data_IF_985833065557
#
_entry.id   IF_985833065557
#
_cell.length_a   1.000
_cell.length_b   1.000
_cell.length_c   1.000
_cell.angle_alpha   90.00
_cell.angle_beta   90.00
_cell.angle_gamma   90.00
#
_symmetry.space_group_name_H-M   'P 1'
#
loop_
_entity.id
_entity.type
_entity.pdbx_description
1 polymer ?
#
# COMPACT_ATOMS: atom_id res chain seq x y z
N UNK A 1 3.45 -7.18 3.97
CA UNK A 1 3.84 -6.60 2.36
C UNK A 1 2.83 -5.96 2.19
N UNK A 2 1.33 -6.06 1.39
CA UNK A 2 0.43 -5.78 1.07
C UNK A 2 -0.24 -4.56 1.88
N UNK A 3 -0.30 -4.42 3.38
CA UNK A 3 -0.98 -4.30 3.92
C UNK A 3 0.34 -2.66 4.57
N UNK A 4 1.44 -3.00 4.25
CA UNK A 4 2.73 -1.86 4.74
C UNK A 4 2.49 -0.83 3.87
N UNK A 5 2.23 -1.12 2.53
CA UNK A 5 2.28 -0.64 1.42
C UNK A 5 1.05 0.42 1.38
N UNK A 6 0.02 -0.03 1.50
CA UNK A 6 -1.15 0.42 1.73
C UNK A 6 -1.16 1.44 3.00
N UNK A 7 -0.55 1.22 4.20
CA UNK A 7 0.17 2.05 5.40
C UNK A 7 0.55 3.27 5.20
N UNK A 8 1.78 2.96 4.23
CA UNK A 8 2.75 3.92 3.79
C UNK A 8 1.93 4.95 2.96
N UNK A 9 1.05 4.47 1.85
CA UNK A 9 0.13 5.62 1.19
C UNK A 9 -0.88 6.16 1.87
N UNK A 10 -1.18 5.75 2.86
CA UNK A 10 -2.28 6.55 3.98
C UNK A 10 -1.47 7.87 4.70
N UNK A 11 -0.13 7.09 4.79
CA UNK A 11 0.86 8.16 5.53
C UNK A 11 1.11 9.41 4.27
N UNK A 12 1.60 9.35 3.58
CA UNK A 12 1.40 9.90 1.93
C UNK A 12 0.53 10.97 2.08
N UNK A 13 -0.71 10.23 1.51
CA UNK A 13 -1.91 10.64 1.13
C UNK A 13 -2.43 12.05 2.00
N UNK A 14 -2.35 11.58 3.55
CA UNK A 14 -2.55 12.67 4.39
C UNK A 14 -1.81 13.87 4.78
N UNK A 15 -0.44 13.21 4.44
CA UNK A 15 0.29 14.17 4.24
C UNK A 15 0.31 15.30 3.36
N UNK A 16 0.07 15.07 2.01
CA UNK A 16 -0.10 15.89 0.69
C UNK A 16 -1.74 16.73 1.04
N UNK A 17 -2.61 16.13 1.44
CA UNK A 17 -3.86 16.23 1.59
C UNK A 17 -4.00 17.34 2.70
N UNK A 18 -3.02 17.46 3.91
CA UNK A 18 -2.54 18.51 4.88
C UNK A 18 -1.82 19.54 4.30
N UNK A 19 -0.85 19.36 3.64
CA UNK A 19 -0.10 20.56 3.34
C UNK A 19 -0.86 21.10 2.31
N UNK A 20 -1.30 20.90 1.28
CA UNK A 20 -2.27 20.93 -0.21
C UNK A 20 -3.06 21.93 0.46
N UNK A 21 -3.78 21.69 1.32
CA UNK A 21 -5.11 22.04 2.23
C UNK A 21 -4.65 23.50 3.16
N UNK A 22 -3.56 23.47 3.69
CA UNK A 22 -2.51 24.58 4.26
C UNK A 22 -2.57 25.75 3.13
N UNK A 23 -2.03 25.12 1.96
CA UNK A 23 -1.51 25.75 0.72
C UNK A 23 -2.70 26.52 -0.24
N UNK A 24 -3.79 25.97 -0.33
CA UNK A 24 -4.86 25.97 -0.50
C UNK A 24 -6.25 25.95 0.21
N UNK A 25 -6.59 26.27 0.95
CA UNK A 25 -7.27 26.12 2.09
C UNK A 25 -9.16 25.69 1.69
N UNK A 26 -9.83 24.89 2.18
CA UNK A 26 -10.80 24.55 1.61
C UNK A 26 -11.84 24.80 2.73
N UNK A 27 -13.05 25.55 1.97
CA UNK A 27 -14.11 25.75 2.59
C UNK A 27 -15.34 24.66 1.94
N UNK A 28 -16.50 24.84 3.06
CA UNK A 28 -17.89 24.25 2.45
C UNK A 28 -18.56 25.71 2.17
N UNK A 29 -19.41 25.32 0.98
CA UNK A 29 -20.16 26.28 0.48
C UNK A 29 -20.72 26.81 1.69
N UNK A 30 -21.69 26.17 2.79
CA UNK A 30 -22.50 26.47 3.74
C UNK A 30 -22.08 26.93 5.03
N UNK A 31 -20.40 27.21 5.01
CA UNK A 31 -19.55 27.95 5.37
C UNK A 31 -19.03 29.16 5.26
N UNK A 32 -19.22 29.25 3.61
CA UNK A 32 -18.57 30.55 3.01
C UNK A 32 -20.14 31.39 2.71
N UNK A 33 -21.04 30.52 2.62
CA UNK A 33 -22.17 31.66 2.08
C UNK A 33 -23.22 30.98 3.13
N UNK A 34 -23.86 31.52 4.35
CA UNK A 34 -24.59 31.66 5.67
C UNK A 34 -25.65 31.32 5.21
N UNK A 35 -26.37 31.58 4.31
CA UNK A 35 -27.41 31.54 3.67
C UNK A 35 -27.91 30.57 2.07
N UNK A 36 -26.73 29.51 2.26
CA UNK A 36 -27.33 28.33 1.24
C UNK A 36 -26.87 27.03 1.55
N UNK A 37 -28.41 26.81 1.52
CA UNK A 37 -28.25 25.25 1.99
C UNK A 37 -28.36 23.87 0.63
N UNK A 38 -28.60 24.72 -0.60
CA UNK A 38 -28.29 23.72 -1.69
C UNK A 38 -27.59 24.14 -2.63
N UNK A 39 -26.47 23.38 -3.49
CA UNK A 39 -25.54 24.00 -4.59
C UNK A 39 -25.92 23.20 -5.50
N UNK A 40 -25.90 24.19 -6.84
CA UNK A 40 -25.99 23.25 -8.17
C UNK A 40 -25.08 23.36 -8.86
N UNK A 41 -24.73 22.73 -9.43
CA UNK A 41 -23.72 22.99 -10.87
C UNK A 41 -23.63 22.48 -11.60
N UNK A 42 -23.49 22.70 -12.97
CA UNK A 42 -23.30 21.97 -14.32
C UNK A 42 -21.90 20.68 -14.39
N UNK A 43 -22.09 19.61 -14.17
CA UNK A 43 -21.25 19.01 -14.18
C UNK A 43 -21.55 17.89 -15.56
N UNK A 44 -20.66 17.11 -15.83
CA UNK A 44 -20.25 16.07 -17.28
C UNK A 44 -19.95 15.01 -16.67
N UNK A 45 -21.05 14.05 -17.55
CA UNK A 45 -20.60 12.83 -17.22
C UNK A 45 -19.60 12.27 -17.66
N UNK A 46 -19.64 10.60 -17.30
CA UNK A 46 -18.54 9.92 -18.11
C UNK A 46 -18.74 9.77 -19.63
N UNK A 47 -19.71 10.32 -20.10
CA UNK A 47 -19.92 10.07 -21.50
C UNK A 47 -19.83 11.57 -22.44
N UNK A 48 -19.87 12.57 -21.93
CA UNK A 48 -19.48 13.84 -22.33
C UNK A 48 -20.57 14.73 -22.34
N UNK A 49 -21.82 14.64 -21.42
CA UNK A 49 -22.99 15.09 -21.55
C UNK A 49 -23.33 16.05 -19.95
N UNK A 50 -23.33 16.90 -20.51
CA UNK A 50 -24.02 17.83 -19.01
C UNK A 50 -25.10 17.39 -18.37
N UNK A 51 -24.84 17.06 -17.11
CA UNK A 51 -25.46 16.78 -15.81
C UNK A 51 -25.56 17.94 -14.84
N UNK A 52 -27.14 18.40 -14.34
CA UNK A 52 -26.89 19.37 -13.42
C UNK A 52 -26.79 18.55 -11.99
N UNK A 53 -25.90 18.69 -11.01
CA UNK A 53 -25.51 18.39 -10.04
C UNK A 53 -26.01 18.97 -8.86
N UNK A 54 -27.11 19.10 -8.44
CA UNK A 54 -27.94 19.01 -7.09
C UNK A 54 -27.04 18.71 -5.85
N UNK A 55 -26.25 19.22 -5.00
CA UNK A 55 -25.52 18.84 -3.97
C UNK A 55 -26.27 19.52 -2.61
N UNK A 56 -26.27 19.06 -1.41
CA UNK A 56 -26.19 19.55 -0.81
C UNK A 56 -24.53 20.88 -0.10
N UNK A 57 -25.02 21.63 0.26
CA UNK A 57 -23.99 22.97 0.28
C UNK A 57 -23.10 22.77 1.49
N UNK A 58 -23.15 22.08 2.69
CA UNK A 58 -22.63 21.44 3.33
C UNK A 58 -21.45 20.23 2.87
N UNK A 59 -21.51 19.60 2.11
CA UNK A 59 -20.95 18.44 1.35
C UNK A 59 -20.17 19.05 0.16
N UNK A 60 -20.28 20.28 -0.33
CA UNK A 60 -19.67 20.76 -1.46
C UNK A 60 -18.03 21.46 -0.97
N UNK A 61 -17.24 21.22 -1.09
CA UNK A 61 -15.88 22.25 -1.06
C UNK A 61 -15.57 23.01 -1.92
N UNK A 62 -15.61 23.88 -1.30
CA UNK A 62 -14.48 25.03 -2.68
C UNK A 62 -13.36 25.49 -1.63
N UNK A 63 -12.91 26.21 -2.67
CA UNK A 63 -11.45 27.20 -1.92
C UNK A 63 -12.32 28.41 -1.52
N UNK A 64 -11.79 28.13 -0.08
CA UNK A 64 -11.23 29.56 0.94
C UNK A 64 -10.83 30.63 0.75
N UNK A 65 -11.74 31.88 -0.34
CA UNK A 65 -10.66 33.00 -0.96
C UNK A 65 -10.03 33.87 0.45
N UNK A 66 -11.42 33.74 1.40
CA UNK A 66 -11.16 34.84 2.79
C UNK A 66 -9.81 34.38 3.58
N UNK A 67 -9.11 33.15 3.61
CA UNK A 67 -8.33 32.42 4.41
C UNK A 67 -6.83 32.26 3.16
N UNK A 68 -7.25 31.95 1.99
CA UNK A 68 -5.98 31.45 1.29
C UNK A 68 -5.00 32.48 1.01
N UNK A 69 -3.93 31.92 1.41
CA UNK A 69 -2.67 32.91 0.75
C UNK A 69 -2.04 32.51 -1.03
N UNK A 70 -2.09 33.91 -1.10
CA UNK A 70 -1.49 34.08 -2.94
C UNK A 70 -0.04 33.91 -3.21
N UNK A 71 0.46 33.52 -4.25
CA UNK A 71 1.84 33.30 -4.82
C UNK A 71 2.23 34.86 -5.42
N UNK A 72 3.63 35.35 -5.56
CA UNK A 72 3.74 36.71 -6.32
C UNK A 72 3.48 36.94 -7.10
N UNK A 73 2.34 36.07 -7.62
CA UNK A 73 1.40 36.29 -9.33
C UNK A 73 0.09 36.79 -8.94
N UNK A 74 -0.68 36.49 -7.87
CA UNK A 74 -1.97 37.38 -7.28
C UNK A 74 -2.69 36.62 -7.91
N UNK A 75 -2.58 35.37 -8.78
CA UNK A 75 -3.42 34.50 -9.56
C UNK A 75 -4.30 33.46 -8.19
N UNK A 76 -5.23 33.32 -8.46
CA UNK A 76 -6.66 32.59 -7.72
C UNK A 76 -6.82 31.26 -8.36
N UNK A 77 -6.71 30.09 -8.89
CA UNK A 77 -6.26 29.39 -7.41
C UNK A 77 -5.10 29.43 -6.77
N UNK A 78 -4.49 29.71 -6.09
CA UNK A 78 -3.15 29.07 -4.97
C UNK A 78 -2.65 28.10 -5.60
N UNK A 79 -1.41 28.25 -6.37
CA UNK A 79 -0.69 26.77 -6.58
C UNK A 79 -0.36 26.00 -5.39
N UNK A 80 -1.19 24.63 -5.09
CA UNK A 80 -0.43 23.26 -4.49
C UNK A 80 0.54 23.27 -5.04
N UNK A 81 1.13 22.55 -3.83
CA UNK A 81 2.77 21.88 -4.01
C UNK A 81 2.79 20.28 -5.12
N UNK A 82 1.92 19.73 -4.76
CA UNK A 82 1.52 18.12 -4.92
C UNK A 82 0.24 18.41 -6.17
N UNK A 83 0.81 17.93 -6.70
CA UNK A 83 -0.30 17.42 -8.05
C UNK A 83 -0.98 16.20 -8.33
N UNK A 84 -1.81 16.04 -9.02
CA UNK A 84 -2.05 14.70 -8.68
C UNK A 84 -2.15 14.54 -10.74
N UNK A 85 -1.63 13.31 -11.22
CA UNK A 85 -1.55 13.07 -12.44
C UNK A 85 -2.74 13.01 -13.04
N UNK A 86 -4.26 12.29 -12.48
CA UNK A 86 -5.17 12.32 -13.18
C UNK A 86 -6.56 13.38 -12.93
N UNK A 87 -6.30 14.43 -12.45
CA UNK A 87 -6.87 15.69 -12.49
C UNK A 87 -6.41 16.95 -11.88
N UNK A 88 -6.89 17.81 -11.94
CA UNK A 88 -6.61 19.02 -11.21
C UNK A 88 -7.57 19.04 -10.32
N UNK A 89 -6.74 20.13 -8.83
CA UNK A 89 -7.13 20.30 -7.77
C UNK A 89 -8.97 20.87 -7.96
N UNK A 90 -8.57 22.30 -8.72
CA UNK A 90 -10.22 22.73 -8.42
C UNK A 90 -10.84 22.56 -10.27
N UNK A 91 -11.53 22.69 -10.46
CA UNK A 91 -12.47 22.83 -11.69
C UNK A 91 -13.17 24.79 -11.28
N UNK A 92 -13.20 25.32 -12.21
CA UNK A 92 -14.19 26.50 -12.36
C UNK A 92 -15.30 26.04 -12.86
N UNK A 93 -16.17 26.57 -12.03
CA UNK A 93 -17.58 26.38 -12.23
C UNK A 93 -18.75 27.75 -11.54
N UNK A 94 -19.73 27.37 -12.95
CA UNK A 94 -20.68 28.53 -12.45
C UNK A 94 -21.62 27.60 -11.38
N UNK A 95 -21.59 28.12 -10.29
CA UNK A 95 -22.31 27.31 -9.26
C UNK A 95 -23.74 28.59 -9.06
N UNK A 96 -24.99 27.86 -8.97
CA UNK A 96 -26.24 28.62 -8.55
C UNK A 96 -26.35 28.35 -7.42
N UNK A 97 -26.47 28.97 -5.78
CA UNK A 97 -26.97 28.52 -4.25
C UNK A 97 -28.36 29.05 -4.58
N UNK A 98 -28.93 27.72 -3.88
CA UNK A 98 -30.50 28.34 -3.41
C UNK A 98 -30.46 28.40 -1.88
N UNK A 99 -31.79 28.71 -1.60
CA UNK A 99 -31.84 28.91 0.38
C UNK A 99 -32.95 27.91 0.62
N UNK A 100 -33.30 27.50 1.61
CA UNK A 100 -33.69 26.43 2.39
C UNK A 100 -35.54 26.28 1.63
N UNK A 101 -35.61 27.26 0.73
CA UNK A 101 -37.26 27.49 0.44
C UNK A 101 -37.09 27.64 -1.30
N UNK A 102 -36.21 26.94 -1.25
CA UNK A 102 -36.02 26.84 -3.28
C UNK A 102 -35.70 28.47 -4.08
N UNK A 103 -35.40 29.76 -3.14
CA UNK A 103 -34.92 30.53 -3.92
C UNK A 103 -33.87 30.18 -4.07
N UNK A 104 -33.48 31.24 -5.58
CA UNK A 104 -31.99 31.65 -6.17
C UNK A 104 -31.42 32.28 -5.10
N UNK A 105 -30.03 32.41 -4.44
CA UNK A 105 -29.89 33.72 -3.88
C UNK A 105 -28.87 33.71 -4.80
N UNK A 106 -27.78 33.49 -5.75
CA UNK A 106 -27.19 33.95 -6.96
C UNK A 106 -26.45 32.94 -7.07
N UNK A 107 -25.96 33.36 -8.76
CA UNK A 107 -24.80 32.48 -9.44
C UNK A 107 -23.69 33.23 -9.05
N UNK A 108 -22.66 32.14 -8.52
CA UNK A 108 -21.30 32.78 -8.09
C UNK A 108 -20.21 31.87 -8.83
N UNK A 109 -19.16 32.16 -9.69
CA UNK A 109 -17.70 31.74 -10.05
C UNK A 109 -17.04 30.99 -8.82
N UNK A 110 -17.20 30.15 -8.74
CA UNK A 110 -16.60 29.05 -7.71
C UNK A 110 -15.54 28.11 -7.73
N UNK A 111 -14.32 27.84 -7.61
CA UNK A 111 -13.29 26.73 -7.45
C UNK A 111 -13.62 25.98 -7.26
N UNK A 112 -14.48 24.62 -7.19
CA UNK A 112 -14.66 23.13 -6.85
C UNK A 112 -13.94 22.47 -7.35
N UNK A 113 -13.66 21.89 -5.77
CA UNK A 113 -12.80 20.67 -5.05
C UNK A 113 -12.92 19.82 -5.72
N UNK A 114 -12.00 18.99 -6.60
CA UNK A 114 -12.46 17.55 -7.24
C UNK A 114 -12.33 16.43 -6.34
N UNK A 115 -13.30 16.27 -6.02
CA UNK A 115 -13.60 14.69 -4.81
C UNK A 115 -12.29 13.44 -5.47
N UNK A 116 -11.92 12.98 -4.05
CA UNK A 116 -11.40 11.93 -4.34
C UNK A 116 -12.33 10.68 -4.52
N UNK A 117 -11.53 9.97 -5.78
CA UNK A 117 -12.95 8.70 -5.78
C UNK A 117 -11.64 7.38 -5.45
N UNK A 118 -12.21 6.88 -4.32
CA UNK A 118 -11.38 5.55 -4.15
C UNK A 118 -11.41 4.26 -5.04
N UNK A 119 -11.81 4.13 -6.11
CA UNK A 119 -11.52 3.67 -6.75
C UNK A 119 -11.17 4.02 -8.62
N UNK A 120 -10.65 5.15 -8.09
CA UNK A 120 -9.49 5.72 -9.21
C UNK A 120 -8.77 6.76 -8.62
N UNK A 121 -7.35 5.69 -8.59
CA UNK A 121 -6.09 5.93 -8.10
C UNK A 121 -5.52 7.13 -8.87
N UNK A 122 -6.10 7.32 -9.82
CA UNK A 122 -5.09 8.74 -10.65
C UNK A 122 -5.69 9.76 -10.27
N UNK A 123 -7.06 9.94 -9.28
CA UNK A 123 -7.26 10.68 -8.58
C UNK A 123 -7.75 10.95 -7.39
N UNK A 124 -6.82 10.23 -6.90
CA UNK A 124 -6.08 10.13 -5.47
C UNK A 124 -4.69 10.24 -5.29
N UNK A 125 -4.69 11.11 -4.22
CA UNK A 125 -2.86 11.32 -3.43
C UNK A 125 -2.32 10.14 -3.17
N UNK A 126 -2.12 9.34 -4.35
CA UNK A 126 -1.02 8.48 -4.16
C UNK A 126 0.42 8.38 -4.67
N UNK A 127 1.83 7.31 -3.75
CA UNK A 127 2.45 7.14 -3.87
C UNK A 127 3.21 7.13 -5.51
N UNK A 128 1.99 6.40 -5.79
CA UNK A 128 2.20 6.43 -7.59
C UNK A 128 2.00 7.49 -8.60
N UNK A 129 0.92 8.02 -7.85
CA UNK A 129 -0.29 9.50 -8.95
C UNK A 129 0.27 10.43 -8.31
N UNK A 130 1.40 10.87 -7.79
CA UNK A 130 1.64 12.29 -7.13
C UNK A 130 2.68 12.97 -8.34
N UNK A 131 2.64 13.93 -8.03
CA UNK A 131 4.41 14.92 -8.64
C UNK A 131 4.20 16.60 -8.09
N UNK A 132 5.03 16.75 -8.31
CA UNK A 132 5.96 18.33 -7.61
C UNK A 132 5.19 19.09 -8.59
N UNK A 133 4.28 20.76 -8.26
CA UNK A 133 3.99 20.92 -9.46
C UNK A 133 4.75 21.70 -9.78
N UNK A 134 4.94 21.20 -11.28
CA UNK A 134 6.24 21.74 -12.16
C UNK A 134 6.14 23.24 -12.28
N UNK A 135 5.35 24.12 -12.53
CA UNK A 135 5.15 25.59 -12.25
C UNK A 135 5.95 26.19 -11.22
N UNK A 136 5.83 25.68 -9.69
CA UNK A 136 6.34 25.54 -8.87
C UNK A 136 7.67 25.41 -8.47
N UNK A 137 8.39 24.36 -9.29
CA UNK A 137 9.70 24.09 -9.69
C UNK A 137 10.51 24.95 -11.02
N UNK A 138 9.58 25.61 -12.11
CA UNK A 138 10.13 26.89 -12.56
C UNK A 138 10.45 28.25 -12.21
N UNK A 139 9.59 28.16 -11.16
CA UNK A 139 9.51 29.70 -10.22
C UNK A 139 8.82 29.43 -8.60
N UNK A 140 9.79 29.48 -7.77
CA UNK A 140 9.82 29.42 -6.51
C UNK A 140 8.76 30.73 -5.97
N UNK A 141 9.12 31.33 -6.68
CA UNK A 141 8.17 32.61 -6.26
C UNK A 141 6.36 32.80 -5.92
N UNK A 142 6.04 31.48 -6.70
CA UNK A 142 4.73 30.85 -7.05
C UNK A 142 3.86 30.54 -6.09
N UNK A 143 5.23 29.72 -4.97
CA UNK A 143 4.62 29.53 -3.91
C UNK A 143 4.20 30.42 -3.10
N UNK A 144 2.37 29.91 -2.35
CA UNK A 144 1.96 30.93 -1.56
C UNK A 144 2.63 31.03 -0.51
N UNK A 145 2.78 32.58 -0.44
CA UNK A 145 3.58 33.42 1.61
C UNK A 145 2.84 34.37 1.12
N UNK A 146 1.93 35.02 0.36
CA UNK A 146 1.05 36.75 0.52
C UNK A 146 -0.45 36.64 1.15
N UNK A 147 -0.46 37.10 1.82
CA UNK A 147 -2.09 36.94 2.36
C UNK A 147 -2.79 37.63 1.52
N UNK A 148 -4.27 37.01 0.86
CA UNK A 148 -5.02 37.40 -0.10
C UNK A 148 -5.50 38.87 -0.11
N UNK A 149 -5.63 39.26 1.15
CA UNK A 149 -6.31 40.51 1.45
C UNK A 149 -5.18 41.62 1.07
N UNK A 150 -4.31 41.51 0.92
CA UNK A 150 -3.36 42.70 0.75
C UNK A 150 -1.88 42.77 0.00
N UNK A 151 -1.89 41.37 -0.39
CA UNK A 151 -1.03 40.74 -1.96
C UNK A 151 0.69 41.43 -1.06
N UNK A 152 1.00 42.48 -0.23
CA UNK A 152 2.09 42.40 0.38
C UNK A 152 2.67 42.48 1.57
N UNK A 153 1.48 41.43 2.52
CA UNK A 153 2.07 41.35 3.80
C UNK A 153 2.63 39.48 3.67
N UNK A 154 3.54 39.27 4.01
CA UNK A 154 4.20 38.03 4.65
C UNK A 154 2.76 37.35 5.30
N UNK A 155 2.39 36.05 5.07
CA UNK A 155 1.53 35.23 5.84
C UNK A 155 2.24 34.19 6.98
N UNK A 156 2.45 35.03 8.27
CA UNK A 156 3.21 34.16 9.29
C UNK A 156 2.32 32.89 9.75
N UNK A 157 0.86 33.41 10.12
CA UNK A 157 0.03 32.68 10.17
C UNK A 157 -0.02 30.82 9.08
N UNK A 158 0.11 30.81 7.73
CA UNK A 158 0.63 30.11 7.25
C UNK A 158 1.92 29.43 7.89
N UNK A 159 3.51 29.70 7.84
CA UNK A 159 4.41 29.51 8.55
C UNK A 159 4.04 28.87 9.67
N UNK A 160 3.06 29.53 10.61
CA UNK A 160 3.01 28.64 12.00
C UNK A 160 2.38 27.51 12.00
N UNK A 161 1.09 27.36 11.21
CA UNK A 161 0.31 25.97 10.98
C UNK A 161 1.27 24.98 9.79
N UNK A 162 2.15 25.64 9.20
CA UNK A 162 3.21 24.12 8.70
C UNK A 162 4.35 24.06 9.67
N UNK A 163 4.35 24.50 10.25
CA UNK A 163 5.31 23.87 11.96
C UNK A 163 4.17 22.92 12.75
N UNK A 164 3.33 23.65 13.35
CA UNK A 164 2.17 22.89 13.69
C UNK A 164 1.29 21.43 13.37
N UNK A 165 1.43 21.25 11.81
CA UNK A 165 0.99 20.48 11.47
C UNK A 165 1.95 18.97 11.98
N UNK A 166 3.25 18.96 12.19
CA UNK A 166 4.44 18.25 12.50
C UNK A 166 3.64 17.55 13.51
N UNK A 167 3.69 18.50 14.44
CA UNK A 167 3.15 17.82 16.12
C UNK A 167 1.96 17.51 16.43
N UNK A 168 1.14 17.82 15.18
CA UNK A 168 -0.61 17.10 15.60
C UNK A 168 -0.98 16.08 15.20
N UNK A 169 -1.65 15.22 16.27
CA UNK A 169 -2.21 13.99 16.37
C UNK A 169 -3.02 13.77 16.04
N UNK A 170 -3.33 13.43 14.74
CA UNK A 170 -4.32 13.46 14.24
C UNK A 170 -5.28 11.92 13.50
N UNK A 171 -4.04 11.17 13.46
CA UNK A 171 -3.82 9.71 12.53
C UNK A 171 -3.46 8.80 13.70
N UNK A 172 -4.01 7.70 12.81
CA UNK A 172 -3.57 5.80 13.43
C UNK A 172 -3.07 5.63 12.43
N UNK A 173 -2.39 4.05 12.77
CA UNK A 173 -1.04 3.19 11.94
C UNK A 173 -2.30 2.29 11.33
N UNK A 174 -3.67 2.02 11.58
CA UNK A 174 -4.38 0.85 11.03
C UNK A 174 -5.41 1.17 11.88
N UNK A 175 -6.48 0.30 11.25
CA UNK A 175 -7.94 0.41 12.30
C UNK A 175 -8.08 -0.24 13.21
N UNK A 176 -7.09 -0.86 13.53
CA UNK A 176 -6.38 -1.85 14.62
C UNK A 176 -5.82 -1.07 15.56
N UNK A 177 -4.95 0.19 15.09
CA UNK A 177 -4.52 1.14 16.23
C UNK A 177 -5.45 2.04 16.76
N UNK A 178 -5.26 2.13 18.09
CA UNK A 178 -6.16 3.19 18.80
C UNK A 178 -5.69 4.33 19.64
N UNK A 179 -4.28 4.54 19.21
CA UNK A 179 -3.55 5.42 19.55
C UNK A 179 -3.03 6.96 18.54
N UNK A 180 -3.50 7.73 18.50
CA UNK A 180 -3.41 8.87 17.63
C UNK A 180 -2.06 9.07 17.99
N UNK A 181 -1.67 9.58 16.50
CA UNK A 181 0.20 10.11 16.82
C UNK A 181 0.13 10.73 15.15
N UNK A 182 1.25 11.48 15.21
CA UNK A 182 1.67 12.91 14.26
C UNK A 182 2.86 11.81 13.29
N UNK A 183 3.05 12.77 12.23
CA UNK A 183 3.89 12.01 11.12
C UNK A 183 5.05 10.88 11.25
N UNK A 184 5.32 11.78 12.30
CA UNK A 184 6.95 11.06 12.92
C UNK A 184 6.49 10.08 13.78
N UNK A 185 5.50 10.10 15.28
CA UNK A 185 5.43 8.58 15.50
C UNK A 185 4.94 7.38 14.69
N UNK A 186 3.58 8.07 13.63
CA UNK A 186 3.21 6.63 12.75
C UNK A 186 4.40 6.03 11.75
N UNK A 187 5.80 6.95 11.14
CA UNK A 187 6.64 6.34 10.60
C UNK A 187 7.57 5.29 11.78
N UNK A 188 7.81 5.80 12.64
CA UNK A 188 8.61 4.77 13.96
C UNK A 188 7.59 3.81 14.00
N UNK A 189 6.10 3.82 14.19
CA UNK A 189 5.59 2.73 14.49
C UNK A 189 5.43 1.76 12.95
N UNK A 190 5.32 2.54 11.92
CA UNK A 190 5.13 1.44 10.61
C UNK A 190 6.79 1.19 10.59
N UNK A 191 7.83 1.82 10.66
CA UNK A 191 8.84 0.61 10.72
C UNK A 191 9.51 -0.22 11.69
N UNK A 192 8.34 -0.30 12.41
CA UNK A 192 8.27 -0.78 13.81
C UNK A 192 7.85 -2.14 13.91
N UNK A 193 6.40 -1.68 13.00
CA UNK A 193 5.84 -3.22 12.05
C UNK A 193 6.74 -3.99 11.36
N UNK A 194 6.73 -3.06 10.06
CA UNK A 194 8.05 -3.79 9.40
C UNK A 194 9.35 -4.28 9.97
N UNK A 195 9.91 -4.39 10.84
CA UNK A 195 10.51 -4.56 11.66
C UNK A 195 10.45 -5.98 12.20
N UNK A 196 9.40 -5.84 13.26
CA UNK A 196 8.34 -7.18 13.63
C UNK A 196 8.32 -8.39 12.72
N UNK A 197 7.33 -7.78 11.71
CA UNK A 197 7.53 -8.67 10.41
C UNK A 197 8.83 -9.36 9.98
N UNK A 198 9.64 -8.35 9.73
CA UNK A 198 11.06 -8.85 9.19
C UNK A 198 11.40 -10.14 10.16
N UNK A 199 11.54 -9.89 11.44
CA UNK A 199 11.84 -10.78 12.68
C UNK A 199 10.99 -12.35 12.73
N UNK A 200 9.68 -12.06 12.76
CA UNK A 200 8.94 -13.18 12.08
C UNK A 200 9.17 -14.34 11.01
N UNK A 201 9.56 -13.73 9.75
CA UNK A 201 9.77 -14.14 8.58
C UNK A 201 11.01 -14.88 8.76
N UNK A 202 12.27 -13.91 8.97
CA UNK A 202 13.94 -14.65 9.50
C UNK A 202 13.30 -16.09 10.57
N UNK A 203 13.00 -15.82 11.75
CA UNK A 203 12.43 -17.05 12.46
C UNK A 203 11.72 -18.05 11.59
N UNK A 204 10.94 -17.91 11.02
CA UNK A 204 9.99 -18.71 10.22
C UNK A 204 11.09 -19.13 9.23
N UNK A 205 12.13 -18.60 8.33
CA UNK A 205 12.94 -19.39 7.28
C UNK A 205 14.32 -20.12 8.38
N UNK A 206 14.29 -20.05 9.42
CA UNK A 206 15.19 -20.06 10.20
C UNK A 206 14.51 -21.82 10.50
N UNK A 207 13.40 -22.04 11.09
CA UNK A 207 12.58 -23.44 11.53
C UNK A 207 12.38 -24.19 10.48
N UNK A 208 12.47 -23.57 9.04
CA UNK A 208 12.27 -23.72 7.59
C UNK A 208 13.27 -24.92 7.60
N UNK A 209 14.46 -23.93 7.28
CA UNK A 209 15.95 -24.43 7.46
C UNK A 209 16.41 -25.76 7.95
N UNK A 210 16.20 -25.32 9.59
CA UNK A 210 16.26 -27.08 10.35
C UNK A 210 14.92 -28.12 9.99
N UNK A 211 13.81 -27.87 9.64
CA UNK A 211 13.03 -28.37 9.00
C UNK A 211 13.50 -29.25 8.06
N UNK A 212 14.23 -28.50 7.06
CA UNK A 212 14.76 -29.32 5.27
C UNK A 212 15.70 -30.23 6.37
N UNK A 213 16.39 -29.29 7.02
CA UNK A 213 17.38 -30.64 7.94
C UNK A 213 17.43 -31.79 7.78
N UNK A 214 16.23 -31.91 8.70
CA UNK A 214 15.77 -33.00 9.52
C UNK A 214 15.11 -34.08 8.28
N UNK A 215 14.23 -33.47 7.29
CA UNK A 215 13.92 -34.15 6.25
C UNK A 215 14.78 -34.74 5.17
N UNK A 216 15.80 -34.13 5.32
CA UNK A 216 17.23 -34.50 4.51
C UNK A 216 17.88 -35.51 4.99
N UNK A 217 18.45 -35.38 6.73
CA UNK A 217 19.02 -36.58 7.73
C UNK A 217 17.44 -37.55 7.37
N UNK A 218 16.43 -38.03 7.72
CA UNK A 218 15.86 -38.64 7.33
C UNK A 218 15.95 -39.50 5.67
N UNK A 219 15.77 -38.66 4.84
CA UNK A 219 16.06 -39.33 3.64
C UNK A 219 17.09 -40.08 2.89
N UNK A 220 18.44 -39.08 3.77
CA UNK A 220 19.43 -39.91 3.54
C UNK A 220 19.86 -41.61 4.60
N UNK A 221 18.82 -41.40 6.27
CA UNK A 221 19.20 -42.57 6.71
C UNK A 221 18.21 -43.73 6.41
N UNK A 222 16.95 -43.04 4.78
CA UNK A 222 16.32 -44.63 4.11
C UNK A 222 17.01 -44.90 2.80
N UNK A 223 17.79 -43.38 2.20
CA UNK A 223 18.29 -43.81 1.31
C UNK A 223 19.93 -44.08 1.26
N UNK A 224 20.45 -44.03 2.42
CA UNK A 224 21.58 -44.42 2.56
C UNK A 224 21.62 -45.53 2.88
N UNK A 225 22.00 -46.59 1.90
CA UNK A 225 22.50 -47.68 1.81
C UNK A 225 24.09 -47.96 3.07
N UNK A 226 24.01 -48.29 3.60
CA UNK A 226 24.98 -48.91 4.56
C UNK A 226 26.29 -49.83 4.04
N UNK A 227 26.99 -49.23 3.78
CA UNK A 227 28.19 -50.10 2.63
C UNK A 227 28.57 -51.60 3.25
N UNK A 228 28.65 -50.94 4.54
CA UNK A 228 28.97 -52.36 5.83
C UNK A 228 27.74 -53.25 5.64
N UNK A 229 26.60 -52.98 5.33
CA UNK A 229 25.50 -54.08 5.85
C UNK A 229 25.25 -54.22 4.57
N UNK A 230 25.19 -53.83 3.29
CA UNK A 230 25.52 -54.72 1.43
C UNK A 230 26.83 -55.19 1.78
N UNK A 231 28.00 -55.17 2.31
CA UNK A 231 29.31 -55.57 2.03
C UNK A 231 28.78 -56.72 3.33
N UNK A 232 28.25 -56.65 4.22
CA UNK A 232 27.94 -57.90 4.95
C UNK A 232 27.02 -58.98 4.62
N UNK A 233 25.70 -58.36 3.96
CA UNK A 233 25.23 -59.04 2.98
C UNK A 233 25.52 -59.83 1.59
N UNK A 234 26.21 -59.23 1.29
CA UNK A 234 27.08 -59.95 -0.02
C UNK A 234 27.75 -61.04 0.62
N UNK A 235 28.85 -60.80 1.66
CA UNK A 235 29.60 -61.57 2.28
C UNK A 235 28.78 -62.96 2.77
N UNK A 236 27.09 -62.78 3.29
CA UNK A 236 26.30 -63.86 3.16
C UNK A 236 26.08 -64.64 2.62
N UNK A 237 25.28 -64.00 1.63
CA UNK A 237 24.85 -64.58 0.24
C UNK A 237 25.84 -65.40 -0.34
N UNK A 238 27.30 -64.83 -0.97
CA UNK A 238 28.26 -66.07 -0.62
C UNK A 238 28.80 -66.93 -0.31
N UNK A 239 29.14 -66.67 0.80
CA UNK A 239 28.75 -67.99 2.52
C UNK A 239 27.63 -68.68 2.24
N UNK A 240 26.00 -68.38 1.51
CA UNK A 240 25.34 -69.15 1.59
C UNK A 240 25.46 -70.33 0.44
N UNK A 241 25.99 -69.13 -0.91
CA UNK A 241 26.06 -69.78 -1.91
C UNK A 241 27.23 -70.81 -2.37
N UNK A 242 27.98 -70.55 -1.21
CA UNK A 242 28.67 -71.63 -1.46
C UNK A 242 28.92 -72.69 -0.81
N UNK A 243 28.18 -72.86 0.20
CA UNK A 243 27.33 -73.64 1.40
C UNK A 243 26.54 -74.62 0.35
N UNK A 244 25.32 -74.15 -0.43
CA UNK A 244 24.49 -74.82 -0.87
C UNK A 244 25.02 -75.48 -2.09
N UNK A 245 26.28 -75.00 -2.97
CA UNK A 245 26.90 -75.69 -4.14
C UNK A 245 27.88 -76.46 -3.53
N UNK A 246 28.47 -76.94 -1.68
CA UNK A 246 28.61 -77.99 -1.61
C UNK A 246 27.41 -79.22 -1.18
N UNK A 247 26.72 -78.43 -1.10
CA UNK A 247 25.43 -79.23 -0.67
C UNK A 247 24.78 -79.88 -1.71
N UNK A 248 24.77 -79.34 -2.85
CA UNK A 248 23.92 -79.64 -4.57
C UNK A 248 25.24 -80.78 -4.99
N UNK A 249 26.44 -80.58 -4.74
CA UNK A 249 27.73 -81.61 -5.04
C UNK A 249 27.65 -82.91 -4.10
N UNK A 250 26.91 -82.58 -2.89
CA UNK A 250 26.91 -83.96 -2.29
C UNK A 250 25.98 -84.90 -2.49
N UNK A 251 24.80 -84.13 -2.57
CA UNK A 251 23.49 -84.74 -3.14
C UNK A 251 23.91 -85.60 -4.57
N UNK A 252 24.63 -84.50 -5.18
CA UNK A 252 25.00 -85.16 -6.94
C UNK A 252 25.74 -86.55 -6.84
N UNK A 253 26.38 -86.30 -5.56
CA UNK A 253 27.04 -88.20 -5.28
C UNK A 253 27.16 -88.71 -4.74
N UNK A 254 26.00 -88.32 -3.97
CA UNK A 254 25.15 -89.46 -3.36
C UNK A 254 23.85 -89.98 -4.31
N UNK A 255 23.60 -88.99 -5.24
CA UNK A 255 22.53 -89.72 -6.68
C UNK A 255 23.29 -90.81 -7.70
N UNK A 256 24.38 -90.26 -7.68
CA UNK A 256 25.30 -91.03 -8.57
C UNK A 256 26.10 -92.28 -8.18
N UNK A 257 25.99 -92.23 -6.45
CA UNK A 257 26.39 -93.34 -5.69
C UNK A 257 25.03 -94.71 -5.64
N UNK A 258 23.55 -93.67 -5.57
CA UNK A 258 23.00 -94.90 -5.74
C UNK A 258 22.43 -95.33 -7.07
N UNK A 259 22.33 -94.51 -7.69
CA UNK A 259 22.30 -95.11 -9.27
C UNK A 259 23.31 -95.77 -9.62
N UNK A 260 25.04 -95.67 -9.34
CA UNK A 260 25.86 -96.65 -9.60
C UNK A 260 25.45 -97.97 -9.01
N UNK A 261 25.39 -98.22 -7.78
CA UNK A 261 25.03 -98.93 -7.03
C UNK A 261 23.91 -100.15 -7.01
N UNK A 262 22.86 -99.38 -7.52
CA UNK A 262 21.69 -99.99 -7.81
C UNK A 262 20.95 -100.62 -9.34
N UNK A 263 22.19 -99.58 -10.42
CA UNK A 263 21.77 -99.48 -11.52
C UNK A 263 22.60 -100.87 -12.35
N UNK A 264 23.46 -101.64 -11.61
CA UNK A 264 23.90 -103.18 -12.11
C UNK A 264 22.94 -104.07 -11.71
N UNK A 265 22.55 -104.23 -12.86
CA UNK A 265 21.78 -105.99 -13.49
C UNK A 265 21.55 -105.93 -14.62
#
# INVERSE_FOLDING_TARGET
MMNSEAELDTLIHQLVTTINDLYSPLTNVASAYTDAKVASYQDVDSEGNPITVEVDASLLRILDEANCSVGSDGELPPRELFVRNGCERYTEKDVTLYDDTGAEIGTYKLYLYNEEDPNDTSKCYTLKSLTVNEELIKQESYLPHLKNLDHTQVDHKLGTNLSLMWTDQEFNLNPSDTTPCGFSGFYVKWVGEIGNIGNVYETTAKSLEGTKEEIEFSRQGVIGVSSDEELTTMIKFQSAYNAASRYINVISEMIEHIVTSLGHF
#
